data_IF_458894872769
#
_entry.id   IF_458894872769
#
_cell.length_a   1.000
_cell.length_b   1.000
_cell.length_c   1.000
_cell.angle_alpha   90.00
_cell.angle_beta   90.00
_cell.angle_gamma   90.00
#
_symmetry.space_group_name_H-M   'P 1'
#
loop_
_entity.id
_entity.type
_entity.pdbx_description
1 polymer ?
#
# COMPACT_ATOMS: atom_id res chain seq x y z
N UNK A 1 43.79 -33.96 -7.67
CA UNK A 1 44.08 -32.89 -8.29
C UNK A 1 44.52 -31.99 -9.45
N UNK A 2 44.05 -30.94 -9.31
CA UNK A 2 44.66 -30.25 -10.40
C UNK A 2 43.69 -29.98 -11.80
N UNK A 3 43.19 -28.48 -12.06
CA UNK A 3 43.08 -27.62 -12.74
C UNK A 3 42.25 -28.00 -13.56
N UNK A 4 41.16 -26.91 -13.77
CA UNK A 4 40.27 -25.84 -13.90
C UNK A 4 40.97 -25.42 -15.57
N UNK A 5 40.14 -24.38 -16.12
CA UNK A 5 40.65 -23.55 -17.80
C UNK A 5 40.69 -24.80 -18.88
N UNK A 6 39.41 -24.72 -20.05
CA UNK A 6 39.25 -23.88 -20.76
C UNK A 6 37.81 -24.11 -20.56
N UNK A 7 36.98 -23.09 -20.71
CA UNK A 7 35.47 -23.08 -20.97
C UNK A 7 35.63 -21.83 -22.32
N UNK A 8 35.48 -22.62 -23.31
CA UNK A 8 35.57 -21.42 -24.77
C UNK A 8 33.76 -21.81 -25.58
N UNK A 9 33.24 -20.86 -25.13
CA UNK A 9 32.13 -20.78 -25.90
C UNK A 9 32.07 -19.35 -26.17
N UNK A 10 32.47 -18.42 -26.69
CA UNK A 10 32.40 -17.15 -27.14
C UNK A 10 31.03 -17.32 -28.00
N UNK A 11 29.98 -16.83 -27.00
CA UNK A 11 28.38 -16.24 -27.78
C UNK A 11 28.59 -14.62 -27.76
N UNK A 12 29.14 -14.48 -29.21
CA UNK A 12 29.13 -12.90 -29.47
C UNK A 12 27.21 -12.83 -29.75
N UNK A 13 26.38 -12.58 -28.64
CA UNK A 13 25.37 -11.79 -28.46
C UNK A 13 25.36 -10.28 -29.29
N UNK A 14 25.06 -10.47 -30.18
CA UNK A 14 24.48 -9.23 -31.14
C UNK A 14 23.70 -8.03 -30.38
N UNK A 15 24.09 -6.89 -29.96
CA UNK A 15 23.61 -5.99 -28.98
C UNK A 15 22.64 -5.24 -30.03
N UNK A 16 21.82 -6.00 -30.52
CA UNK A 16 20.64 -4.79 -31.02
C UNK A 16 20.94 -3.69 -30.16
N UNK A 17 21.04 -2.40 -30.33
CA UNK A 17 20.98 -0.92 -30.19
C UNK A 17 19.35 -0.65 -30.34
N UNK A 18 18.48 -1.45 -29.61
CA UNK A 18 16.71 -0.59 -29.70
C UNK A 18 16.96 0.76 -29.24
N UNK A 19 17.34 1.87 -30.16
CA UNK A 19 16.82 3.34 -29.67
C UNK A 19 15.36 3.33 -29.70
N UNK A 20 14.82 2.77 -28.74
CA UNK A 20 13.79 3.00 -27.67
C UNK A 20 13.93 4.30 -27.35
N UNK A 21 13.80 5.33 -28.21
CA UNK A 21 13.62 6.48 -27.07
C UNK A 21 12.62 6.61 -26.44
N UNK A 22 12.75 7.17 -25.23
CA UNK A 22 12.02 6.86 -23.89
C UNK A 22 10.96 7.74 -24.27
N UNK A 23 9.81 7.14 -24.97
CA UNK A 23 8.13 7.87 -25.12
C UNK A 23 8.28 7.99 -23.47
N UNK A 24 7.80 10.08 -23.70
CA UNK A 24 7.66 9.96 -22.18
C UNK A 24 5.82 9.62 -22.16
N UNK A 25 6.48 8.23 -21.76
CA UNK A 25 4.52 7.78 -21.08
C UNK A 25 4.29 8.55 -20.14
N UNK A 26 3.28 8.88 -20.12
CA UNK A 26 2.12 9.58 -19.15
C UNK A 26 3.06 9.31 -17.96
N UNK A 27 3.88 10.40 -17.28
CA UNK A 27 4.56 10.74 -16.18
C UNK A 27 3.07 10.73 -15.27
N UNK A 28 2.36 9.67 -14.64
CA UNK A 28 1.67 10.15 -13.25
C UNK A 28 2.37 10.86 -12.43
N UNK A 29 1.81 12.20 -12.41
CA UNK A 29 1.72 13.39 -11.03
C UNK A 29 1.70 12.20 -10.40
N UNK A 30 2.51 12.13 -9.53
CA UNK A 30 3.08 11.84 -8.01
C UNK A 30 2.50 12.70 -7.76
N UNK A 31 1.83 13.15 -6.63
CA UNK A 31 1.56 14.07 -5.80
C UNK A 31 2.53 13.94 -4.29
N UNK A 32 2.88 14.74 -3.51
CA UNK A 32 3.47 14.35 -2.05
C UNK A 32 2.60 13.99 -1.21
N UNK A 33 2.67 12.69 -0.32
CA UNK A 33 2.07 12.67 0.67
C UNK A 33 1.36 14.38 1.52
N UNK A 34 0.26 14.10 1.72
CA UNK A 34 -0.47 15.48 1.83
C UNK A 34 -0.88 15.10 3.54
N UNK A 35 -0.33 15.46 4.93
CA UNK A 35 -0.60 15.35 5.99
C UNK A 35 -2.10 16.05 6.27
N UNK A 36 -2.99 15.06 7.32
CA UNK A 36 -4.69 15.00 7.49
C UNK A 36 -4.40 15.36 8.59
N UNK A 37 -5.48 16.06 8.95
CA UNK A 37 -6.32 16.25 10.51
C UNK A 37 -6.92 15.23 11.06
N UNK A 38 -6.25 14.55 12.01
CA UNK A 38 -6.83 13.72 12.64
C UNK A 38 -7.94 13.68 13.29
N UNK A 39 -8.59 15.18 13.52
CA UNK A 39 -10.15 15.28 14.32
C UNK A 39 -10.80 15.37 12.55
N UNK A 40 -10.33 15.35 11.61
CA UNK A 40 -11.20 15.34 10.59
C UNK A 40 -12.26 13.99 10.26
N UNK A 41 -13.36 14.56 10.44
CA UNK A 41 -14.85 13.26 10.54
C UNK A 41 -14.23 12.41 9.56
N UNK A 42 -13.69 12.58 8.18
CA UNK A 42 -13.79 11.70 7.13
C UNK A 42 -12.35 10.96 7.40
N UNK A 43 -11.27 11.26 8.13
CA UNK A 43 -10.15 10.66 8.79
C UNK A 43 -10.77 9.40 9.66
N UNK A 44 -11.42 10.07 11.00
CA UNK A 44 -12.21 9.28 11.74
C UNK A 44 -12.89 8.07 11.07
N UNK A 45 -13.59 8.40 9.94
CA UNK A 45 -14.26 7.29 9.14
C UNK A 45 -13.40 5.98 8.30
N UNK A 46 -12.54 6.54 8.25
CA UNK A 46 -11.61 6.19 7.19
C UNK A 46 -10.50 4.77 8.00
N UNK A 47 -10.22 5.53 9.78
CA UNK A 47 -9.89 4.43 10.75
C UNK A 47 -10.61 3.54 11.27
N UNK A 48 -11.56 4.04 11.20
CA UNK A 48 -12.90 3.04 11.64
C UNK A 48 -13.54 1.95 10.81
N UNK A 49 -13.16 2.13 9.58
CA UNK A 49 -13.44 1.51 8.17
C UNK A 49 -12.73 0.63 8.29
N UNK A 50 -10.86 0.99 7.89
CA UNK A 50 -9.60 0.20 8.47
C UNK A 50 -9.49 -1.08 9.60
N UNK A 51 -9.85 -0.44 10.63
CA UNK A 51 -10.62 -1.45 11.75
C UNK A 51 -11.42 -2.71 11.28
N UNK A 52 -12.63 -2.31 10.78
CA UNK A 52 -13.53 -2.86 10.71
C UNK A 52 -13.43 -3.93 9.72
N UNK A 53 -12.43 -3.68 8.67
CA UNK A 53 -12.39 -4.31 7.50
C UNK A 53 -11.33 -5.52 8.33
N UNK A 54 -10.27 -5.18 9.13
CA UNK A 54 -9.32 -5.97 9.67
C UNK A 54 -9.96 -6.98 10.35
N UNK A 55 -10.72 -6.55 11.37
CA UNK A 55 -11.18 -7.64 11.87
C UNK A 55 -12.28 -8.65 11.39
N UNK A 56 -12.93 -8.37 10.18
CA UNK A 56 -13.69 -9.21 9.30
C UNK A 56 -12.71 -9.95 8.74
N UNK A 57 -11.65 -9.97 8.55
CA UNK A 57 -10.64 -10.53 7.19
C UNK A 57 -9.94 -11.43 8.41
N UNK A 58 -9.41 -10.86 9.92
CA UNK A 58 -8.91 -11.96 10.55
C UNK A 58 -9.65 -12.75 11.70
N UNK A 59 -10.99 -12.42 11.87
CA UNK A 59 -11.47 -12.21 13.14
C UNK A 59 -11.25 -12.33 14.04
N UNK A 60 -10.28 -10.86 14.15
CA UNK A 60 -9.97 -10.39 15.21
C UNK A 60 -10.99 -9.12 16.18
N UNK A 61 -10.79 -8.79 16.70
CA UNK A 61 -11.55 -7.90 17.65
C UNK A 61 -10.66 -6.62 18.11
N UNK A 62 -10.65 -5.61 17.03
CA UNK A 62 -9.78 -4.40 17.45
C UNK A 62 -10.69 -3.14 17.82
N UNK A 63 -10.53 -2.30 19.21
CA UNK A 63 -11.01 -1.26 19.34
C UNK A 63 -10.67 0.01 19.09
N UNK A 64 -10.54 0.72 17.83
CA UNK A 64 -9.54 1.97 17.77
C UNK A 64 -10.28 3.01 19.07
N UNK A 65 -8.45 3.56 19.49
CA UNK A 65 -8.20 4.26 20.41
C UNK A 65 -8.07 5.57 19.91
N UNK A 66 -6.92 6.06 18.82
CA UNK A 66 -6.62 7.20 18.95
C UNK A 66 -6.26 6.85 16.91
N UNK A 67 -6.27 7.99 16.36
CA UNK A 67 -5.68 8.38 14.91
C UNK A 67 -4.78 8.71 15.35
N UNK A 68 -3.15 8.39 15.46
CA UNK A 68 -1.81 8.56 15.47
C UNK A 68 -1.67 9.54 14.54
N UNK A 69 -1.57 9.38 13.23
CA UNK A 69 -1.71 10.37 12.02
C UNK A 69 -1.95 9.87 10.96
N UNK A 70 -2.55 10.70 10.13
CA UNK A 70 -3.17 10.73 8.46
C UNK A 70 -2.99 11.08 7.66
N UNK A 71 -2.65 10.69 6.56
CA UNK A 71 -2.15 11.28 5.25
C UNK A 71 -2.99 10.47 3.91
N UNK A 72 -2.90 11.60 2.85
CA UNK A 72 -3.51 11.02 1.73
C UNK A 72 -2.14 11.23 0.50
N UNK A 73 -2.60 10.90 -0.14
CA UNK A 73 -1.92 10.70 -2.15
C UNK A 73 -3.06 10.26 -2.95
N UNK A 74 -2.88 11.54 -3.80
CA UNK A 74 -3.82 11.46 -5.05
C UNK A 74 -3.62 11.05 -5.99
N UNK A 75 -4.00 9.71 -6.75
CA UNK A 75 -3.66 9.25 -8.27
C UNK A 75 -4.53 9.52 -9.10
N UNK A 76 -3.68 10.34 -10.17
CA UNK A 76 -4.70 11.07 -11.32
C UNK A 76 -4.64 10.15 -12.30
N UNK A 77 -4.15 8.62 -12.27
CA UNK A 77 -4.08 7.96 -13.55
C UNK A 77 -5.21 7.07 -13.47
N UNK A 78 -5.83 6.79 -12.38
CA UNK A 78 -7.24 5.85 -12.24
C UNK A 78 -8.35 7.27 -13.13
N UNK A 79 -9.28 6.68 -14.24
CA UNK A 79 -10.26 7.45 -14.66
C UNK A 79 -11.33 8.39 -13.89
N UNK A 80 -11.36 8.05 -12.55
CA UNK A 80 -11.86 8.88 -11.70
C UNK A 80 -11.07 9.62 -9.99
N UNK A 81 -9.36 9.81 -10.55
CA UNK A 81 -8.80 9.98 -9.34
C UNK A 81 -9.40 9.05 -7.83
N UNK A 82 -7.99 8.75 -7.22
CA UNK A 82 -8.35 7.54 -6.77
C UNK A 82 -7.91 8.69 -5.48
N UNK A 83 -7.62 8.80 -4.06
CA UNK A 83 -7.35 9.19 -2.66
C UNK A 83 -6.66 7.75 -2.32
N UNK A 84 -5.46 7.38 -1.71
CA UNK A 84 -4.90 6.57 -0.91
C UNK A 84 -5.15 7.05 0.10
N UNK A 85 -5.41 6.83 1.42
CA UNK A 85 -5.19 7.15 2.72
C UNK A 85 -3.99 6.40 3.63
N UNK A 86 -3.14 6.84 3.98
CA UNK A 86 -1.93 6.00 4.87
C UNK A 86 -2.26 6.63 6.33
N UNK A 87 -2.81 5.81 7.16
CA UNK A 87 -3.31 5.72 8.60
C UNK A 87 -1.80 5.28 9.75
N UNK A 88 -2.09 5.83 10.59
CA UNK A 88 -1.37 5.17 11.58
C UNK A 88 -2.11 5.16 13.09
N UNK A 89 -2.38 4.00 13.79
CA UNK A 89 -4.09 3.89 14.58
C UNK A 89 -3.30 2.96 15.82
N UNK A 90 -4.17 3.54 17.21
CA UNK A 90 -3.55 2.73 18.25
C UNK A 90 -4.76 2.04 18.31
N UNK A 91 -4.84 0.81 18.46
CA UNK A 91 -5.87 0.14 18.75
C UNK A 91 -5.52 -0.96 20.16
N UNK A 92 -6.81 -1.70 20.61
CA UNK A 92 -6.61 -2.16 21.54
C UNK A 92 -7.72 -3.44 21.29
N UNK A 93 -6.41 -5.17 21.04
CA UNK A 93 -7.67 -6.32 20.91
C UNK A 93 -8.47 -6.54 22.14
N UNK A 94 -9.24 -6.76 21.89
CA UNK A 94 -10.62 -6.80 22.54
C UNK A 94 -10.22 -8.58 22.97
N UNK A 95 -10.15 -9.17 22.13
CA UNK A 95 -9.97 -10.59 22.18
C UNK A 95 -8.64 -11.18 23.31
N UNK A 96 -7.92 -10.55 23.37
CA UNK A 96 -7.12 -10.29 24.52
C UNK A 96 -7.17 -9.11 25.67
N UNK A 97 -7.86 -9.09 26.74
CA UNK A 97 -8.08 -7.63 27.65
C UNK A 97 -7.32 -7.27 27.97
N UNK A 98 -6.08 -8.07 28.10
CA UNK A 98 -4.87 -7.82 29.82
C UNK A 98 -3.71 -7.27 28.64
N UNK A 99 -3.62 -7.36 26.92
CA UNK A 99 -2.84 -6.60 25.83
C UNK A 99 -2.57 -5.47 25.61
N UNK A 100 -1.51 -4.52 26.16
CA UNK A 100 -1.37 -3.14 25.86
C UNK A 100 -2.12 -2.37 24.41
N UNK A 101 -2.69 -1.25 24.30
CA UNK A 101 -2.89 -1.04 22.91
C UNK A 101 -1.79 -1.02 22.05
N UNK A 102 -1.73 -1.20 20.66
CA UNK A 102 -0.66 -1.46 20.01
C UNK A 102 -0.67 -0.36 18.71
N UNK A 103 0.24 -0.25 17.66
CA UNK A 103 0.35 0.43 16.80
C UNK A 103 -0.01 0.10 15.67
N UNK A 104 -0.75 -0.13 14.34
CA UNK A 104 -1.41 -0.28 13.15
C UNK A 104 -1.01 0.36 12.30
N UNK A 105 -0.50 0.50 11.08
CA UNK A 105 -0.45 0.99 9.95
C UNK A 105 -1.43 0.28 9.07
N UNK A 106 -2.28 1.24 8.53
CA UNK A 106 -3.02 1.04 7.67
C UNK A 106 -3.28 1.92 6.21
N UNK A 107 -3.77 1.06 4.75
CA UNK A 107 -3.53 2.09 3.42
C UNK A 107 -4.73 1.85 2.93
N UNK A 108 -5.59 2.89 2.99
CA UNK A 108 -7.24 2.44 2.69
C UNK A 108 -7.62 3.49 1.27
N UNK A 109 -7.91 3.04 0.31
CA UNK A 109 -8.39 3.25 -0.91
C UNK A 109 -9.69 3.55 -1.20
N UNK A 110 -9.80 4.72 -1.68
CA UNK A 110 -10.91 5.86 -1.79
C UNK A 110 -11.29 5.84 -3.10
N UNK A 111 -12.59 5.37 -3.33
CA UNK A 111 -12.99 5.34 -4.94
C UNK A 111 -12.61 4.51 -5.75
N UNK A 112 -11.95 3.32 -5.12
CA UNK A 112 -11.31 2.12 -5.90
C UNK A 112 -12.39 1.44 -6.68
N UNK A 113 -12.35 1.89 -7.99
CA UNK A 113 -13.12 1.17 -8.94
C UNK A 113 -12.23 -0.17 -10.09
N UNK A 114 -11.44 -0.89 -9.19
CA UNK A 114 -10.58 -1.86 -10.26
C UNK A 114 -11.23 -1.82 -11.53
N UNK A 115 -10.37 -2.05 -12.59
CA UNK A 115 -10.41 -1.91 -14.20
C UNK A 115 -10.99 -3.73 -13.92
N UNK A 116 -12.35 -3.88 -14.78
CA UNK A 116 -12.98 -5.54 -14.68
C UNK A 116 -12.45 -6.62 -15.14
N UNK A 117 -10.81 -6.28 -15.07
CA UNK A 117 -10.15 -7.64 -15.03
C UNK A 117 -10.39 -8.18 -13.96
N UNK A 118 -11.43 -9.05 -13.62
CA UNK A 118 -11.31 -9.92 -12.30
C UNK A 118 -10.84 -9.72 -11.23
N UNK A 119 -10.76 -9.58 -10.07
CA UNK A 119 -9.95 -9.85 -8.95
C UNK A 119 -9.91 -8.72 -7.91
N UNK A 120 -10.62 -8.63 -6.63
CA UNK A 120 -10.95 -8.38 -5.40
C UNK A 120 -9.47 -8.17 -5.16
N UNK A 121 -8.64 -7.10 -5.41
CA UNK A 121 -7.66 -6.34 -4.68
C UNK A 121 -8.30 -5.37 -3.82
N UNK A 122 -8.68 -5.79 -2.39
CA UNK A 122 -8.22 -4.73 -1.10
C UNK A 122 -6.57 -5.72 -0.48
N UNK A 123 -5.85 -4.51 -0.45
CA UNK A 123 -4.47 -5.07 -0.47
C UNK A 123 -4.83 -4.05 1.34
N UNK A 124 -4.58 -5.17 1.90
CA UNK A 124 -4.76 -4.49 3.35
C UNK A 124 -3.11 -5.04 3.75
N UNK A 125 -2.05 -3.85 3.65
CA UNK A 125 -0.82 -4.16 4.15
C UNK A 125 -0.70 -3.77 5.64
N UNK A 126 -0.94 -4.68 6.65
CA UNK A 126 -0.82 -4.70 8.18
C UNK A 126 0.59 -4.65 8.28
N UNK A 127 1.56 -3.82 8.24
CA UNK A 127 3.19 -3.81 8.58
C UNK A 127 2.67 -3.95 10.15
N UNK A 128 3.07 -5.15 10.41
CA UNK A 128 3.51 -5.14 12.37
C UNK A 128 4.77 -5.08 12.28
N UNK A 129 5.31 -4.40 13.16
CA UNK A 129 6.54 -3.85 13.69
C UNK A 129 6.77 -5.06 15.17
#
# INVERSE_FOLDING_TARGET
MNKSLLFLLVHVSLLAISTARPNPRNLASFGPWIDQNVYDPKVQYMASYAISEYDKNTGSHLELIEVVSASTFYVSFYPRGQNIWHLVLKAKDCSQPSTPPSIYQSQVYENFNPPQFGGNYLSFGFLMN
#
